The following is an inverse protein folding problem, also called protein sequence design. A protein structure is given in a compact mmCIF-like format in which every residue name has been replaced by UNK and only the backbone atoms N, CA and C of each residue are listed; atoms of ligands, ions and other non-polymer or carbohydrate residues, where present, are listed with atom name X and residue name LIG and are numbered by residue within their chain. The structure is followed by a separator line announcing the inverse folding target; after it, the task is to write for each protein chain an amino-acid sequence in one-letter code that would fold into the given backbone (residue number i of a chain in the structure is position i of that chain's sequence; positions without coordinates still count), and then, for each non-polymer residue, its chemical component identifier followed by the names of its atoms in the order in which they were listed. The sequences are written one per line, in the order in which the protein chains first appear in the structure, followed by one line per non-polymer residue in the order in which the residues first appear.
data_IF_203398303929
#
_entry.id   IF_203398303929
#
_cell.length_a   1.000
_cell.length_b   1.000
_cell.length_c   1.000
_cell.angle_alpha   90.00
_cell.angle_beta   90.00
_cell.angle_gamma   90.00
#
_symmetry.space_group_name_H-M   'P 1'
#
loop_
_entity.id
_entity.type
_entity.pdbx_description
1 polymer ?
#
# COMPACT_ATOMS: atom_id res chain seq x y z
N UNK A 1 10.85 -6.12 1.69
CA UNK A 1 9.58 -6.50 1.39
C UNK A 1 8.55 -7.11 2.61
N UNK A 2 7.47 -7.31 2.20
CA UNK A 2 5.91 -6.89 2.68
C UNK A 2 5.27 -7.98 2.48
N UNK A 3 4.30 -8.41 3.53
CA UNK A 3 3.08 -9.19 3.02
C UNK A 3 1.91 -8.37 2.18
N UNK A 4 1.99 -7.66 2.93
CA UNK A 4 0.74 -7.04 2.44
C UNK A 4 -0.39 -7.25 3.73
N UNK A 5 -0.22 -7.73 4.39
CA UNK A 5 -0.87 -8.07 5.77
C UNK A 5 -0.61 -7.12 7.07
N UNK A 6 -1.77 -6.01 6.92
CA UNK A 6 -1.51 -4.60 7.85
C UNK A 6 -1.45 -4.79 9.41
N UNK A 7 -0.37 -4.54 9.84
CA UNK A 7 -0.18 -4.95 11.25
C UNK A 7 -1.05 -4.40 12.16
N UNK A 8 -1.17 -3.07 11.96
CA UNK A 8 -2.07 -2.00 12.60
C UNK A 8 -2.67 -0.93 12.08
N UNK A 9 -3.07 -0.11 12.10
CA UNK A 9 -3.24 1.37 11.76
C UNK A 9 -2.29 2.12 12.27
N UNK A 10 -2.64 3.45 12.28
CA UNK A 10 -1.29 4.50 12.70
C UNK A 10 -2.00 6.11 11.96
N UNK A 11 -1.89 6.98 13.26
CA UNK A 11 -2.28 8.63 12.73
C UNK A 11 -0.90 9.31 12.71
N UNK A 12 -0.96 10.34 11.69
CA UNK A 12 0.17 11.15 11.37
C UNK A 12 -0.07 12.25 12.40
N UNK A 13 1.56 12.56 12.98
CA UNK A 13 0.83 13.73 14.23
C UNK A 13 2.01 15.07 13.82
N UNK A 14 2.64 14.68 13.12
CA UNK A 14 3.36 16.01 12.54
C UNK A 14 4.34 15.47 11.05
N UNK A 15 3.91 16.33 9.82
CA UNK A 15 4.91 16.95 8.85
C UNK A 15 5.37 17.57 8.92
N UNK A 16 7.14 17.69 8.61
CA UNK A 16 7.65 18.79 8.46
C UNK A 16 8.33 18.80 7.45
N UNK A 17 8.95 19.79 6.52
CA UNK A 17 9.39 19.91 5.20
C UNK A 17 10.75 19.37 5.49
N UNK A 18 11.78 19.08 5.08
CA UNK A 18 12.97 18.36 4.91
C UNK A 18 13.92 18.42 3.98
N UNK A 19 15.25 19.17 3.52
CA UNK A 19 15.61 18.76 2.16
C UNK A 19 15.31 18.29 1.11
N UNK A 20 13.81 19.50 0.75
CA UNK A 20 13.02 19.37 -0.43
C UNK A 20 12.41 17.74 -0.39
N UNK A 21 12.31 16.59 0.66
CA UNK A 21 11.42 16.06 0.92
C UNK A 21 10.87 16.26 2.07
N UNK A 22 9.99 15.50 2.87
CA UNK A 22 8.98 15.52 3.87
C UNK A 22 9.52 14.26 5.42
N UNK A 23 9.90 15.11 6.45
CA UNK A 23 9.67 13.96 7.90
C UNK A 23 8.21 13.55 8.36
N UNK A 24 7.70 12.91 8.55
CA UNK A 24 6.64 12.48 9.10
C UNK A 24 6.75 11.86 10.77
N UNK A 25 6.45 12.65 11.15
CA UNK A 25 6.01 11.37 12.80
C UNK A 25 4.84 11.10 12.76
N UNK A 26 4.88 9.86 13.00
CA UNK A 26 3.73 8.51 13.14
C UNK A 26 3.65 7.94 14.32
N UNK A 27 2.40 7.88 14.77
CA UNK A 27 2.19 7.21 16.14
C UNK A 27 1.27 6.05 15.54
N UNK A 28 1.47 4.39 15.53
CA UNK A 28 0.85 3.60 15.78
C UNK A 28 -0.17 3.29 16.54
N UNK A 29 -1.10 2.88 16.49
CA UNK A 29 -2.40 2.39 17.68
C UNK A 29 -1.99 1.38 18.66
N UNK A 30 -1.33 0.11 18.06
CA UNK A 30 -0.35 -0.66 18.74
C UNK A 30 1.10 -0.58 18.83
N UNK A 31 1.60 -0.94 19.88
CA UNK A 31 3.31 -1.23 19.90
C UNK A 31 3.91 -1.99 18.70
N UNK A 32 4.09 -1.63 18.13
CA UNK A 32 5.41 -2.14 16.58
C UNK A 32 6.90 -2.57 17.50
N UNK A 33 6.85 -4.01 18.30
CA UNK A 33 7.82 -4.51 18.42
C UNK A 33 9.19 -4.59 18.18
N UNK A 34 10.26 -3.90 18.59
CA UNK A 34 11.50 -3.87 17.92
C UNK A 34 11.76 -3.32 16.46
N UNK A 35 10.36 -2.34 16.36
CA UNK A 35 11.08 -1.49 15.54
C UNK A 35 12.16 -0.59 15.74
N UNK A 36 13.26 -0.80 14.40
CA UNK A 36 14.53 -0.18 15.18
C UNK A 36 14.73 0.95 14.21
N UNK A 37 15.90 1.76 14.78
CA UNK A 37 16.23 2.73 13.40
C UNK A 37 17.46 2.06 12.36
N UNK A 38 16.60 2.75 11.06
CA UNK A 38 17.11 1.82 9.90
C UNK A 38 16.35 0.74 9.13
N UNK A 39 15.39 0.57 9.61
CA UNK A 39 14.09 -0.66 9.78
C UNK A 39 13.29 0.04 8.62
N UNK A 40 12.86 -1.07 7.59
CA UNK A 40 11.86 -0.39 6.64
C UNK A 40 10.65 -0.46 7.05
N UNK A 41 9.25 0.23 6.74
CA UNK A 41 8.29 -0.02 7.29
C UNK A 41 7.58 0.46 6.24
N UNK A 42 6.26 -0.23 6.05
CA UNK A 42 4.87 0.54 4.74
C UNK A 42 4.70 1.02 5.58
N UNK A 43 3.94 2.31 4.87
CA UNK A 43 3.24 3.36 5.54
C UNK A 43 2.14 3.35 4.24
N UNK A 44 1.01 3.01 4.27
CA UNK A 44 -0.30 3.24 2.95
C UNK A 44 0.77 2.50 1.59
N UNK A 45 1.06 1.39 1.96
CA UNK A 45 2.08 0.36 0.84
C UNK A 45 3.52 1.18 0.57
N UNK A 46 3.42 2.65 0.92
CA UNK A 46 4.99 2.70 0.35
C UNK A 46 6.34 2.60 1.46
N UNK A 47 7.37 1.77 1.01
CA UNK A 47 8.34 1.75 1.72
C UNK A 47 9.19 2.53 2.22
N UNK A 48 9.25 3.04 3.25
CA UNK A 48 9.84 4.20 4.45
C UNK A 48 11.08 3.55 5.25
N UNK A 49 11.28 4.54 5.65
CA UNK A 49 13.00 4.20 6.68
C UNK A 49 13.00 4.66 8.11
N UNK A 50 12.93 3.75 8.76
CA UNK A 50 12.86 4.69 10.30
C UNK A 50 14.18 4.99 10.88
N UNK A 51 13.84 6.85 10.78
CA UNK A 51 15.13 7.44 11.10
C UNK A 51 15.05 8.41 12.60
N UNK A 52 13.70 7.63 13.77
CA UNK A 52 13.74 8.19 15.13
C UNK A 52 12.44 7.31 15.76
N UNK A 53 12.59 6.72 16.92
CA UNK A 53 11.68 6.06 17.53
C UNK A 53 11.84 5.29 18.28
N UNK A 54 10.62 5.32 19.02
CA UNK A 54 10.28 4.07 20.22
C UNK A 54 9.01 3.81 20.52
N UNK A 55 9.11 2.58 20.69
CA UNK A 55 7.67 1.92 20.78
C UNK A 55 6.17 1.74 20.05
N UNK A 56 5.36 3.00 20.53
CA UNK A 56 4.42 3.26 19.41
C UNK A 56 4.57 4.82 18.46
N UNK A 57 6.06 5.33 18.83
CA UNK A 57 6.18 6.94 17.91
C UNK A 57 7.30 6.54 17.35
N UNK A 58 7.07 6.81 15.85
CA UNK A 58 8.39 6.86 15.13
C UNK A 58 8.42 7.64 13.98
N UNK A 59 9.89 8.21 13.48
CA UNK A 59 9.67 9.10 12.52
C UNK A 59 10.39 8.67 11.47
N UNK A 60 9.56 8.76 10.32
CA UNK A 60 10.49 8.45 8.76
C UNK A 60 10.70 9.54 8.36
N UNK A 61 11.50 9.62 6.90
CA UNK A 61 11.77 10.38 6.09
C UNK A 61 11.27 10.25 5.05
N UNK A 62 10.46 10.75 3.78
CA UNK A 62 10.20 10.56 2.58
C UNK A 62 10.22 11.67 1.66
N UNK A 63 10.82 10.84 0.51
CA UNK A 63 11.80 11.41 -0.42
C UNK A 63 10.65 12.40 -1.84
N UNK A 64 11.36 13.49 -2.14
CA UNK A 64 10.31 14.10 -3.23
C UNK A 64 9.60 13.63 -4.15
N UNK A 65 10.18 12.13 -4.55
CA UNK A 65 9.96 11.35 -5.86
C UNK A 65 8.51 10.40 -4.59
N UNK A 66 8.82 9.68 -3.36
CA UNK A 66 7.60 9.37 -3.10
C UNK A 66 6.54 10.37 -2.73
N UNK A 67 6.86 11.42 -2.22
CA UNK A 67 6.07 12.42 -2.58
C UNK A 67 4.55 13.07 -3.41
N UNK A 68 5.80 12.96 -4.97
CA UNK A 68 5.00 12.82 -5.78
C UNK A 68 4.44 11.86 -6.34
N UNK A 69 4.14 10.63 -6.32
CA UNK A 69 4.23 9.49 -6.58
C UNK A 69 3.29 8.41 -6.27
N UNK A 70 3.12 8.85 -5.04
CA UNK A 70 2.23 8.31 -3.81
C UNK A 70 1.08 8.98 -3.09
N UNK A 71 0.07 8.59 -2.31
CA UNK A 71 -0.55 9.25 -1.61
C UNK A 71 -0.36 9.62 -0.22
N UNK A 72 1.13 9.69 -0.09
CA UNK A 72 1.62 10.21 1.43
C UNK A 72 1.88 11.83 0.89
N UNK A 73 2.13 12.53 -0.27
CA UNK A 73 2.69 13.51 -0.11
C UNK A 73 1.02 14.53 0.33
N UNK A 74 0.01 13.65 0.22
CA UNK A 74 -1.71 14.83 0.81
C UNK A 74 -1.34 14.43 1.80
N UNK A 75 -0.57 13.88 3.09
CA UNK A 75 -0.79 13.25 4.28
C UNK A 75 -0.63 14.78 5.23
N UNK A 76 -1.76 15.04 5.46
CA UNK A 76 -1.75 15.79 7.10
C UNK A 76 -1.72 15.32 8.25
N UNK A 77 -1.97 16.66 9.68
CA UNK A 77 -1.96 16.26 10.71
C UNK A 77 -3.14 15.20 11.09
N UNK A 78 -3.67 14.27 11.64
CA UNK A 78 -4.36 13.28 12.09
C UNK A 78 -4.74 12.17 10.70
N UNK A 79 -4.12 12.20 9.75
CA UNK A 79 -4.63 11.18 8.92
C UNK A 79 -4.14 9.97 9.61
N UNK A 80 -5.15 9.04 9.08
CA UNK A 80 -4.43 7.21 9.46
C UNK A 80 -3.95 6.77 7.82
N UNK A 81 -3.17 6.36 8.25
CA UNK A 81 -2.53 5.09 7.59
C UNK A 81 -2.42 3.44 8.29
N UNK A 82 -2.41 2.98 7.25
CA UNK A 82 -2.20 1.24 7.68
C UNK A 82 -0.36 1.01 7.87
N UNK A 83 0.26 0.45 8.47
CA UNK A 83 1.49 0.10 8.77
C UNK A 83 1.51 -1.35 8.70
N UNK A 84 2.65 -1.64 8.10
CA UNK A 84 3.06 -3.41 8.12
C UNK A 84 4.98 -3.11 8.47
N UNK A 85 5.06 -3.71 9.28
CA UNK A 85 7.15 -3.83 9.42
C UNK A 85 7.33 -4.73 8.07
N UNK A 86 8.46 -4.81 7.80
CA UNK A 86 9.33 -5.70 6.88
C UNK A 86 9.47 -6.89 7.48
N UNK A 87 8.75 -7.63 6.46
CA UNK A 87 8.88 -9.37 6.90
C UNK A 87 10.37 -10.18 7.13
N UNK A 88 10.34 -10.49 7.98
CA UNK A 88 12.16 -11.44 8.63
C UNK A 88 11.79 -12.86 8.18
N UNK A 89 12.96 -12.81 8.08
CA UNK A 89 13.19 -14.37 7.66
C UNK A 89 12.34 -15.69 8.40
N UNK A 90 11.80 -16.43 7.78
CA UNK A 90 11.43 -17.75 8.96
C UNK A 90 9.54 -16.90 8.89
N UNK A 91 9.42 -15.46 9.03
CA UNK A 91 8.05 -15.13 9.11
C UNK A 91 7.16 -16.13 7.72
N UNK A 92 5.68 -15.60 8.05
CA UNK A 92 4.56 -16.51 6.96
C UNK A 92 4.09 -15.50 5.84
N UNK A 93 4.25 -15.75 4.54
CA UNK A 93 3.67 -14.83 4.05
C UNK A 93 2.97 -14.65 3.64
N UNK A 94 1.91 -14.49 4.53
CA UNK A 94 0.54 -14.45 4.51
C UNK A 94 -0.90 -13.88 3.39
N UNK A 95 -0.10 -12.94 2.78
CA UNK A 95 -0.72 -12.17 1.39
C UNK A 95 -0.06 -12.33 -0.01
N UNK A 96 0.77 -11.58 -0.18
CA UNK A 96 1.86 -11.99 -1.87
C UNK A 96 2.84 -11.02 -1.55
N UNK A 97 4.33 -11.24 -2.34
CA UNK A 97 5.45 -10.35 -2.01
C UNK A 97 5.22 -8.96 -2.65
N UNK A 98 5.02 -8.21 -1.52
CA UNK A 98 4.76 -6.90 -1.65
C UNK A 98 5.99 -5.94 -1.12
N UNK A 99 6.85 -5.06 -2.11
CA UNK A 99 8.02 -4.36 -2.08
C UNK A 99 7.71 -3.04 -1.33
N UNK A 100 6.26 -2.24 -1.28
CA UNK A 100 6.32 -1.19 -0.67
C UNK A 100 6.74 -0.16 -2.10
N UNK A 101 6.57 -0.18 -3.01
CA UNK A 101 7.43 0.29 -4.12
C UNK A 101 6.02 0.35 -5.57
N UNK A 102 5.25 1.37 -4.24
CA UNK A 102 4.01 2.03 -5.61
C UNK A 102 4.01 2.42 -6.81
N UNK A 103 3.36 1.21 -7.51
CA UNK A 103 4.03 1.52 -9.16
C UNK A 103 2.81 2.97 -9.29
N UNK A 104 1.95 3.16 -8.89
CA UNK A 104 0.94 4.70 -8.96
C UNK A 104 -0.26 4.80 -8.02
N UNK A 105 -0.98 6.00 -8.30
CA UNK A 105 -2.11 6.11 -7.43
C UNK A 105 -3.37 5.83 -7.77
N UNK A 106 -4.24 4.75 -7.50
CA UNK A 106 -5.92 4.47 -7.79
C UNK A 106 -6.71 5.55 -7.69
N UNK A 107 -7.96 5.31 -7.52
CA UNK A 107 -9.47 6.02 -7.24
C UNK A 107 -10.12 4.98 -6.94
N UNK A 108 -11.01 5.35 -5.61
CA UNK A 108 -12.29 4.06 -4.97
C UNK A 108 -13.24 4.85 -6.04
N UNK A 109 -13.89 4.13 -7.29
CA UNK A 109 -15.17 4.58 -7.88
C UNK A 109 -16.11 4.40 -7.02
N UNK A 110 -16.52 2.95 -6.72
CA UNK A 110 -17.84 2.33 -6.25
C UNK A 110 -17.61 1.73 -4.76
N UNK A 111 -18.61 1.91 -3.75
CA UNK A 111 -18.78 0.69 -2.50
C UNK A 111 -19.82 0.53 -2.70
N UNK A 112 -20.06 -0.96 -2.83
CA UNK A 112 -20.97 -1.89 -3.02
C UNK A 112 -21.54 -2.74 -1.49
N UNK A 113 -22.27 -3.17 -1.12
CA UNK A 113 -22.77 -4.44 -0.15
C UNK A 113 -22.97 -5.39 -0.85
N UNK A 114 -22.48 -6.71 -0.47
CA UNK A 114 -22.29 -7.90 -0.72
C UNK A 114 -22.36 -8.96 0.45
N UNK A 115 -23.75 -9.17 0.96
CA UNK A 115 -23.67 -9.70 2.46
C UNK A 115 -23.31 -9.08 3.42
N UNK A 116 -22.18 -9.70 4.22
CA UNK A 116 -21.65 -9.12 5.35
C UNK A 116 -19.99 -8.69 4.68
N UNK A 117 -20.14 -8.51 3.18
CA UNK A 117 -18.51 -7.69 2.80
C UNK A 117 -19.04 -6.69 1.83
N UNK A 118 -18.13 -5.94 1.52
CA UNK A 118 -18.21 -4.53 1.00
C UNK A 118 -17.08 -4.93 -0.45
N UNK A 119 -18.09 -4.58 -1.62
CA UNK A 119 -17.33 -4.97 -3.31
C UNK A 119 -16.74 -3.61 -3.43
N UNK A 120 -15.29 -2.86 -3.58
CA UNK A 120 -14.65 -1.55 -3.73
C UNK A 120 -14.28 -2.16 -4.94
N UNK A 121 -14.84 -1.07 -5.78
CA UNK A 121 -14.17 -0.77 -7.20
C UNK A 121 -13.41 0.11 -7.51
N UNK A 122 -11.75 -0.09 -7.63
CA UNK A 122 -10.83 0.92 -8.50
C UNK A 122 -10.54 1.11 -9.66
N UNK A 123 -10.38 2.33 -9.93
CA UNK A 123 -10.05 2.14 -11.18
C UNK A 123 -7.94 2.81 -10.72
N UNK A 124 -7.59 2.16 -11.62
CA UNK A 124 -5.88 2.15 -11.75
C UNK A 124 -5.12 3.57 -13.15
N UNK A 125 -4.83 3.62 -12.57
CA UNK A 125 -3.77 4.15 -14.08
C UNK A 125 -3.61 3.20 -14.87
N UNK A 126 -2.94 3.82 -16.11
CA UNK A 126 -2.78 3.03 -17.36
C UNK A 126 -1.49 2.44 -17.26
N UNK A 127 -0.42 2.52 -16.59
CA UNK A 127 0.87 1.46 -16.33
C UNK A 127 0.40 0.04 -15.87
N UNK A 128 -0.59 0.30 -14.78
CA UNK A 128 -0.72 -0.47 -13.91
C UNK A 128 -1.66 -1.66 -14.60
N UNK A 129 -2.55 -1.16 -15.57
CA UNK A 129 -3.40 -2.36 -16.42
C UNK A 129 -3.11 -3.19 -16.50
N UNK A 130 -1.72 -3.80 -17.34
CA UNK A 130 -1.36 -4.90 -18.08
C UNK A 130 -0.96 -5.97 -17.00
N UNK A 131 -0.99 -5.87 -15.68
CA UNK A 131 -0.51 -6.07 -14.09
C UNK A 131 -2.31 -6.74 -13.25
N UNK A 132 -3.36 -6.44 -13.96
CA UNK A 132 -4.77 -6.47 -13.07
C UNK A 132 -5.02 -7.68 -14.11
N UNK A 133 -5.21 -9.15 -12.80
CA UNK A 133 -5.29 -10.41 -13.19
C UNK A 133 -6.22 -10.88 -12.72
N UNK A 134 -7.45 -11.21 -13.83
CA UNK A 134 -8.16 -12.16 -12.75
C UNK A 134 -8.12 -13.01 -11.98
N UNK A 135 -8.33 -12.87 -10.36
CA UNK A 135 -7.99 -13.72 -9.27
C UNK A 135 -6.61 -13.57 -8.57
N UNK A 136 -5.89 -12.64 -9.53
CA UNK A 136 -4.82 -12.08 -9.16
C UNK A 136 -4.27 -11.39 -7.62
N UNK A 137 -3.33 -11.06 -7.49
CA UNK A 137 -2.96 -10.19 -6.26
C UNK A 137 -2.63 -8.53 -6.60
N UNK A 138 -2.75 -7.65 -5.87
CA UNK A 138 -2.40 -6.20 -6.03
C UNK A 138 -2.45 -5.86 -4.27
N UNK A 139 -1.42 -4.90 -4.05
CA UNK A 139 -1.71 -4.02 -2.88
C UNK A 139 -2.35 -2.61 -3.06
N UNK A 140 -3.53 -2.56 -2.63
CA UNK A 140 -4.21 -1.12 -2.13
C UNK A 140 -3.86 -0.45 -0.95
N UNK A 141 -3.19 0.55 -0.63
CA UNK A 141 -2.38 1.55 0.46
C UNK A 141 -1.80 0.25 1.30
N UNK A 142 -1.26 -0.85 0.90
CA UNK A 142 -0.75 -1.89 1.42
C UNK A 142 -1.32 -3.26 1.77
N UNK A 143 -2.58 -3.02 1.43
CA UNK A 143 -3.37 -4.15 1.82
C UNK A 143 -3.01 -5.03 0.87
N UNK A 144 -3.16 -6.43 1.02
CA UNK A 144 -3.11 -7.67 -0.14
C UNK A 144 -3.93 -8.22 -0.78
N UNK A 145 -4.78 -7.59 -1.62
CA UNK A 145 -6.23 -8.06 -2.12
C UNK A 145 -6.50 -8.82 -3.27
N UNK A 146 -7.18 -9.45 -2.92
CA UNK A 146 -7.79 -10.37 -4.78
C UNK A 146 -8.55 -9.73 -5.40
N UNK A 147 -8.16 -9.71 -6.74
CA UNK A 147 -8.85 -8.87 -8.21
C UNK A 147 -9.56 -9.72 -8.67
N UNK A 148 -10.57 -9.21 -8.88
CA UNK A 148 -11.46 -9.51 -9.72
C UNK A 148 -12.64 -8.60 -10.69
N UNK A 149 -13.07 -8.98 -11.74
CA UNK A 149 -13.80 -8.11 -12.62
C UNK A 149 -13.07 -7.19 -13.01
N UNK A 150 -11.78 -7.45 -13.93
CA UNK A 150 -11.25 -6.65 -14.56
C UNK A 150 -11.12 -5.98 -15.65
N UNK A 151 -11.61 -4.65 -16.31
CA UNK A 151 -12.06 -4.27 -17.27
C UNK A 151 -11.55 -2.78 -17.56
N UNK A 152 -10.86 -2.58 -18.75
CA UNK A 152 -10.28 -0.90 -19.21
C UNK A 152 -9.84 0.13 -17.95
N UNK A 153 -8.38 -0.79 -17.01
CA UNK A 153 -7.90 -0.43 -15.99
C UNK A 153 -9.15 -0.24 -14.55
N UNK A 154 -9.89 -0.96 -14.53
CA UNK A 154 -10.93 -0.83 -13.24
C UNK A 154 -11.01 -2.39 -12.61
N UNK A 155 -10.69 -2.38 -11.10
CA UNK A 155 -10.64 -3.85 -10.99
C UNK A 155 -11.54 -3.90 -9.78
N UNK A 156 -11.92 -5.04 -9.00
CA UNK A 156 -13.10 -5.21 -7.55
C UNK A 156 -12.16 -6.18 -7.13
N UNK A 157 -12.47 -5.94 -5.58
CA UNK A 157 -12.12 -6.58 -4.32
C UNK A 157 -13.34 -6.51 -3.49
N UNK A 158 -13.34 -8.17 -2.75
CA UNK A 158 -14.18 -8.04 -1.62
C UNK A 158 -13.24 -7.98 -0.58
N UNK A 159 -13.92 -7.13 0.73
CA UNK A 159 -13.49 -6.57 1.66
C UNK A 159 -14.39 -7.37 2.42
N UNK A 160 -13.86 -8.64 3.50
CA UNK A 160 -14.59 -9.43 4.76
C UNK A 160 -14.21 -7.96 5.62
N UNK A 161 -15.04 -8.17 6.65
CA UNK A 161 -15.70 -7.42 7.76
C UNK A 161 -14.28 -7.47 8.65
N UNK A 162 -13.06 -8.63 8.56
CA UNK A 162 -11.94 -8.73 9.30
C UNK A 162 -11.00 -7.29 8.57
N UNK A 163 -10.92 -7.16 7.60
CA UNK A 163 -9.95 -6.18 6.68
C UNK A 163 -10.47 -4.78 6.82
N UNK A 164 -11.95 -4.93 6.81
CA UNK A 164 -12.66 -3.53 7.25
C UNK A 164 -11.63 -2.77 8.64
N UNK A 165 -11.87 -3.79 9.56
CA UNK A 165 -11.75 -3.17 11.16
C UNK A 165 -10.32 -2.94 11.48
N UNK A 166 -9.16 -4.23 10.40
CA UNK A 166 -7.65 -3.46 10.71
C UNK A 166 -7.44 -3.09 10.15
N UNK A 167 -7.72 -1.73 8.79
CA UNK A 167 -7.09 -1.19 7.91
C UNK A 167 -8.01 -0.12 7.72
N UNK A 168 -7.61 1.04 7.01
CA UNK A 168 -7.56 2.30 6.45
C UNK A 168 -8.96 1.92 5.48
N UNK A 169 -9.16 1.19 4.99
CA UNK A 169 -9.87 0.88 3.79
C UNK A 169 -11.56 1.13 4.23
N UNK A 170 -12.11 0.83 5.57
CA UNK A 170 -13.32 1.24 6.33
C UNK A 170 -13.39 2.62 6.27
N UNK A 171 -12.29 3.34 6.00
CA UNK A 171 -12.60 5.03 6.06
C UNK A 171 -12.33 5.97 4.81
N UNK A 172 -12.44 4.50 3.56
CA UNK A 172 -12.64 5.38 2.34
C UNK A 172 -14.20 5.39 1.79
N UNK A 173 -13.88 6.86 0.79
CA UNK A 173 -15.00 6.69 0.32
C UNK A 173 -15.04 6.72 -1.39
N UNK A 174 -15.76 6.73 -1.89
CA UNK A 174 -16.09 6.69 -3.53
C UNK A 174 -15.26 8.40 -3.87
N UNK A 175 -13.82 8.19 -4.44
CA UNK A 175 -13.28 9.88 -4.92
C UNK A 175 -12.17 9.41 -4.37
N UNK A 176 -11.60 8.67 -3.54
CA UNK A 176 -10.80 9.13 -2.32
C UNK A 176 -9.44 8.24 -3.27
N UNK A 177 -8.19 8.50 -3.67
CA UNK A 177 -7.05 8.20 -3.74
C UNK A 177 -6.33 6.97 -2.90
N UNK A 178 -5.93 5.94 -3.84
CA UNK A 178 -5.33 5.36 -2.90
C UNK A 178 -3.95 4.76 -3.93
N UNK A 179 -3.02 4.20 -2.61
CA UNK A 179 -1.73 3.94 -3.44
C UNK A 179 -1.86 2.17 -4.11
N UNK A 180 -1.54 2.11 -4.69
CA UNK A 180 -1.50 0.96 -5.94
C UNK A 180 0.12 0.32 -6.08
N UNK A 181 0.10 -0.87 -6.20
CA UNK A 181 1.42 -1.31 -6.02
C UNK A 181 0.68 -2.90 -6.64
N UNK A 182 1.37 -3.43 -8.26
CA UNK A 182 0.93 -4.35 -8.97
C UNK A 182 1.64 -5.59 -8.30
N UNK A 183 1.40 -7.10 -8.49
CA UNK A 183 2.61 -8.10 -8.20
C UNK A 183 3.36 -8.35 -8.86
N UNK A 184 4.42 -8.68 -8.32
CA UNK A 184 6.04 -8.09 -8.97
C UNK A 184 6.57 -9.07 -9.80
N UNK A 185 5.89 -10.22 -9.38
CA UNK A 185 5.87 -11.54 -10.72
C UNK A 185 5.73 -10.69 -12.04
N UNK A 186 4.09 -10.27 -11.93
CA UNK A 186 3.55 -9.96 -13.40
C UNK A 186 4.48 -8.94 -14.25
N UNK A 187 5.34 -7.99 -12.89
CA UNK A 187 6.23 -7.49 -13.65
C UNK A 187 7.39 -7.94 -13.94
N UNK A 188 8.24 -8.86 -13.68
CA UNK A 188 9.62 -9.34 -13.89
C UNK A 188 8.85 -10.16 -15.62
N UNK A 189 7.35 -11.00 -15.51
CA UNK A 189 7.14 -12.07 -16.42
C UNK A 189 6.83 -10.91 -17.43
N UNK A 190 5.98 -10.00 -17.71
CA UNK A 190 6.18 -8.74 -18.86
C UNK A 190 7.46 -8.22 -19.20
N UNK A 191 7.95 -8.08 -18.45
CA UNK A 191 9.90 -7.82 -18.52
C UNK A 191 10.71 -8.59 -19.91
N UNK A 192 10.88 -10.16 -18.95
CA UNK A 192 10.87 -11.09 -20.19
C UNK A 192 10.23 -11.21 -21.19
N UNK A 193 9.03 -10.97 -21.29
CA UNK A 193 7.77 -11.18 -22.56
C UNK A 193 8.55 -10.26 -23.59
N UNK A 194 8.63 -8.98 -22.98
CA UNK A 194 9.14 -7.82 -23.58
C UNK A 194 10.65 -7.95 -24.72
N UNK A 195 11.27 -8.62 -23.56
CA UNK A 195 12.92 -8.90 -24.07
C UNK A 195 12.94 -9.91 -25.09
N UNK A 196 11.96 -10.80 -25.32
CA UNK A 196 11.69 -12.16 -26.17
C UNK A 196 11.21 -11.61 -27.76
N UNK A 197 10.25 -10.66 -27.43
CA UNK A 197 9.82 -9.64 -28.73
C UNK A 197 10.60 -8.81 -29.72
N UNK A 198 11.94 -8.29 -28.37
CA UNK A 198 12.77 -7.15 -28.85
C UNK A 198 13.94 -7.92 -29.79
N UNK A 199 14.47 -9.99 -29.33
CA UNK A 199 15.44 -10.54 -29.45
C UNK A 199 14.82 -11.10 -31.25
N UNK A 200 13.63 -10.74 -31.65
CA UNK A 200 13.05 -11.47 -32.92
C UNK A 200 12.83 -10.66 -34.14
#
# INVERSE_FOLDING_TARGET
MFTGIIETTGRVERVTPQGGGTRLTLAADRVLPRLALGESIAVNGACLTVTSGSGRRFTVDVSPETLRRTTIGALARGARVNLERALRVGDRLGGHIVQGHVDGVGKLDTITPDGDWLLYRFRAPKPIWPYLVEKGSIAVDGVSLTVFRCQEGRFQVALIPHTLRQTTLADRVPGNRVNLEADVLLKHIEALLRARRRAR
#
